data_IF_748239957238
#
_entry.id   IF_748239957238
#
_cell.length_a   1.000
_cell.length_b   1.000
_cell.length_c   1.000
_cell.angle_alpha   90.00
_cell.angle_beta   90.00
_cell.angle_gamma   90.00
#
_symmetry.space_group_name_H-M   'P 1'
#
loop_
_entity.id
_entity.type
_entity.pdbx_description
1 polymer ?
#
# COMPACT_ATOMS: atom_id res chain seq x y z
N UNK A 1 0.59 9.66 33.98
CA UNK A 1 -0.33 8.51 34.51
C UNK A 1 -0.41 7.79 33.34
N UNK A 2 0.93 7.79 31.88
CA UNK A 2 0.67 6.92 31.10
C UNK A 2 1.97 5.71 31.33
N UNK A 3 2.83 5.97 31.87
CA UNK A 3 3.83 5.53 31.81
C UNK A 3 3.86 3.99 32.92
N UNK A 4 2.77 3.68 33.67
CA UNK A 4 2.67 2.39 34.54
C UNK A 4 1.77 1.58 33.12
N UNK A 5 0.73 2.26 32.47
CA UNK A 5 0.10 1.47 31.96
C UNK A 5 0.69 0.92 30.61
N UNK A 6 1.61 1.80 30.11
CA UNK A 6 2.66 0.96 29.00
C UNK A 6 3.57 0.06 29.38
N UNK A 7 4.03 -0.12 30.86
CA UNK A 7 4.83 -0.87 31.37
C UNK A 7 4.04 -2.18 31.52
N UNK A 8 3.01 -2.35 31.64
CA UNK A 8 2.27 -3.24 32.01
C UNK A 8 1.68 -3.85 30.61
N UNK A 9 1.62 -3.31 29.37
CA UNK A 9 1.53 -3.73 28.17
C UNK A 9 2.80 -4.40 27.31
N UNK A 10 3.66 -3.57 27.66
CA UNK A 10 5.11 -4.01 26.82
C UNK A 10 5.64 -5.21 27.76
N UNK A 11 5.30 -5.48 28.76
CA UNK A 11 5.26 -6.68 29.66
C UNK A 11 5.11 -7.76 29.24
N UNK A 12 3.65 -7.56 28.80
CA UNK A 12 2.63 -8.87 28.69
C UNK A 12 3.32 -9.65 27.30
N UNK A 13 3.23 -11.38 27.45
CA UNK A 13 3.76 -11.93 26.13
C UNK A 13 2.16 -11.43 25.36
N UNK A 14 1.07 -11.19 25.80
CA UNK A 14 0.43 -11.31 24.78
C UNK A 14 -0.03 -10.47 23.86
N UNK A 15 0.35 -9.04 24.17
CA UNK A 15 0.53 -8.12 23.48
C UNK A 15 1.66 -8.44 22.36
N UNK A 16 2.40 -8.61 22.09
CA UNK A 16 3.41 -9.27 21.61
C UNK A 16 2.89 -10.76 20.58
N UNK A 17 2.54 -10.99 21.19
CA UNK A 17 1.38 -12.18 20.27
C UNK A 17 0.66 -12.20 19.36
N UNK A 18 0.13 -11.04 19.53
CA UNK A 18 -0.63 -10.23 18.61
C UNK A 18 -0.54 -9.10 17.51
N UNK A 19 0.62 -9.09 17.51
CA UNK A 19 1.44 -8.23 16.64
C UNK A 19 1.38 -9.67 15.40
N UNK A 20 0.94 -9.00 14.08
CA UNK A 20 0.74 -9.73 12.49
C UNK A 20 -0.17 -10.50 12.78
N UNK A 21 -1.15 -10.40 14.09
CA UNK A 21 -2.47 -11.44 13.97
C UNK A 21 -3.53 -10.89 12.86
N UNK A 22 -3.15 -9.63 12.82
CA UNK A 22 -4.56 -8.73 12.29
C UNK A 22 -4.02 -8.46 10.47
N UNK A 23 -4.60 -8.85 9.63
CA UNK A 23 -4.76 -8.79 8.68
C UNK A 23 -5.78 -6.83 8.09
N UNK A 24 -4.96 -5.75 7.09
CA UNK A 24 -5.75 -5.19 6.56
C UNK A 24 -6.72 -5.47 6.17
N UNK A 25 -8.21 -5.51 6.24
CA UNK A 25 -9.43 -5.47 5.43
C UNK A 25 -9.31 -4.55 4.26
N UNK A 26 -10.43 -4.80 2.94
CA UNK A 26 -9.67 -4.03 1.44
C UNK A 26 -9.65 -2.63 1.83
N UNK A 27 -10.77 -2.26 2.43
CA UNK A 27 -10.86 -0.57 3.04
C UNK A 27 -9.60 -0.17 3.64
N UNK A 28 -9.11 -0.82 4.36
CA UNK A 28 -8.23 -0.11 5.27
C UNK A 28 -7.05 -0.48 4.48
N UNK A 29 -6.55 -1.87 3.37
CA UNK A 29 -5.35 -1.66 2.39
C UNK A 29 -5.67 -0.25 1.77
N UNK A 30 -6.91 -0.41 1.14
CA UNK A 30 -6.89 0.83 -0.11
C UNK A 30 -6.94 2.24 0.71
N UNK A 31 -7.34 2.47 2.14
CA UNK A 31 -6.72 3.96 2.75
C UNK A 31 -5.51 4.07 3.07
N UNK A 32 -5.00 2.42 3.45
CA UNK A 32 -3.30 2.97 3.75
C UNK A 32 -2.29 2.93 2.51
N UNK A 33 -2.91 2.28 1.40
CA UNK A 33 -2.30 2.58 -0.11
C UNK A 33 -2.36 4.22 -0.61
N UNK A 34 -3.49 4.60 -0.32
CA UNK A 34 -3.48 5.87 -1.09
C UNK A 34 -2.96 7.38 0.14
N UNK A 35 -3.49 6.83 1.80
CA UNK A 35 -2.21 7.64 2.63
C UNK A 35 -0.53 7.47 2.65
N UNK A 36 -0.54 6.17 2.26
CA UNK A 36 1.47 6.08 2.23
C UNK A 36 1.89 6.67 0.59
N UNK A 37 1.33 6.71 -0.52
CA UNK A 37 0.98 7.45 -1.75
C UNK A 37 0.82 8.71 -1.42
N UNK A 38 0.59 9.24 -0.92
CA UNK A 38 -0.37 10.47 -0.41
C UNK A 38 -0.76 11.17 -1.50
N UNK A 39 -2.34 10.22 -2.08
CA UNK A 39 -3.06 10.81 -2.65
C UNK A 39 -4.00 11.50 -2.49
N UNK A 40 -4.67 13.00 -3.41
CA UNK A 40 -4.66 13.95 -3.16
C UNK A 40 -6.00 14.16 -4.26
N UNK A 41 -7.22 14.73 -3.42
CA UNK A 41 -8.77 15.09 -3.98
C UNK A 41 -8.03 16.17 -5.60
N UNK A 42 -6.96 16.38 -5.78
CA UNK A 42 -6.73 17.27 -7.16
C UNK A 42 -6.77 16.11 -7.89
N UNK A 43 -7.58 16.74 -9.44
CA UNK A 43 -7.25 16.23 -10.78
C UNK A 43 -5.65 16.18 -11.25
N UNK A 44 -5.35 15.19 -11.89
CA UNK A 44 -3.71 14.98 -12.38
C UNK A 44 -4.07 15.55 -13.81
N UNK A 45 -2.70 16.16 -14.34
CA UNK A 45 -2.89 17.42 -15.27
C UNK A 45 -3.15 16.20 -16.74
N UNK A 46 -3.19 14.52 -16.74
CA UNK A 46 -3.75 14.10 -17.58
C UNK A 46 -5.04 14.00 -17.67
N UNK A 47 -5.95 14.30 -16.47
CA UNK A 47 -7.48 14.01 -16.67
C UNK A 47 -7.98 14.52 -17.87
N UNK A 48 -8.77 13.95 -18.10
CA UNK A 48 -9.73 14.65 -19.41
C UNK A 48 -10.96 14.80 -18.91
N UNK A 49 -11.53 15.76 -18.29
CA UNK A 49 -13.32 15.83 -18.59
C UNK A 49 -14.34 15.46 -19.46
N UNK A 50 -15.22 14.17 -19.01
CA UNK A 50 -16.19 14.42 -19.76
C UNK A 50 -17.46 14.39 -18.99
N UNK A 51 -18.72 14.22 -19.52
CA UNK A 51 -19.77 14.01 -19.23
C UNK A 51 -19.98 15.22 -18.42
N UNK A 52 -19.54 16.45 -17.90
CA UNK A 52 -19.89 17.58 -16.80
C UNK A 52 -19.27 17.05 -15.26
N UNK A 53 -19.06 16.50 -15.10
CA UNK A 53 -18.77 15.93 -13.65
C UNK A 53 -17.40 16.43 -13.34
N UNK A 54 -17.21 17.20 -11.95
CA UNK A 54 -15.98 16.93 -11.65
C UNK A 54 -14.84 15.96 -11.29
N UNK A 55 -13.44 16.07 -11.30
CA UNK A 55 -12.55 15.12 -11.36
C UNK A 55 -12.89 14.43 -9.50
N UNK A 56 -12.82 15.00 -9.12
CA UNK A 56 -13.50 14.12 -7.62
C UNK A 56 -14.28 13.17 -7.32
N UNK A 57 -15.73 13.75 -7.65
CA UNK A 57 -17.15 13.21 -7.89
C UNK A 57 -16.52 11.66 -8.95
N UNK A 58 -16.02 12.01 -10.02
CA UNK A 58 -15.52 10.45 -10.49
C UNK A 58 -15.03 9.60 -9.91
N UNK A 59 -13.96 9.90 -9.20
CA UNK A 59 -12.63 9.42 -8.71
C UNK A 59 -12.95 8.82 -7.09
N UNK A 60 -14.26 9.50 -6.47
CA UNK A 60 -14.80 8.75 -5.26
C UNK A 60 -15.82 8.01 -5.78
N UNK A 61 -16.41 7.64 -6.79
CA UNK A 61 -17.11 6.77 -7.53
C UNK A 61 -16.53 5.71 -7.83
N UNK A 62 -15.28 5.85 -8.36
CA UNK A 62 -14.05 5.16 -8.66
C UNK A 62 -13.50 4.35 -7.31
N UNK A 63 -13.47 4.94 -6.37
CA UNK A 63 -13.26 4.62 -4.76
C UNK A 63 -13.83 3.27 -4.39
N UNK A 64 -15.35 4.30 -4.49
CA UNK A 64 -16.52 3.17 -4.11
C UNK A 64 -16.68 1.85 -5.39
N UNK A 65 -16.76 1.97 -6.37
CA UNK A 65 -17.08 0.81 -7.42
C UNK A 65 -15.52 -0.06 -6.98
N UNK A 66 -14.26 0.25 -6.45
CA UNK A 66 -13.26 -0.43 -5.97
C UNK A 66 -13.91 -1.28 -4.88
N UNK A 67 -14.07 -0.39 -3.77
CA UNK A 67 -14.23 -1.06 -2.88
C UNK A 67 -15.19 -1.75 -2.72
N UNK A 68 -16.31 -1.92 -3.70
CA UNK A 68 -17.58 -2.92 -4.35
C UNK A 68 -17.23 -4.02 -4.71
N UNK A 69 -15.84 -4.38 -5.49
CA UNK A 69 -14.85 -5.11 -6.04
C UNK A 69 -14.46 -5.98 -4.87
N UNK A 70 -13.75 -5.10 -4.37
CA UNK A 70 -13.12 -5.99 -3.34
C UNK A 70 -14.09 -6.85 -1.47
N UNK A 71 -15.52 -6.36 -1.79
CA UNK A 71 -16.50 -6.81 -1.25
C UNK A 71 -16.58 -6.60 0.35
N UNK A 72 -16.01 -5.09 0.17
CA UNK A 72 -16.41 -4.52 1.38
C UNK A 72 -16.21 -2.75 0.88
N UNK A 73 -17.84 -2.28 1.32
CA UNK A 73 -17.76 -0.81 0.33
C UNK A 73 -18.44 -0.47 1.62
N UNK A 74 -18.85 0.82 2.00
CA UNK A 74 -20.04 1.68 3.06
C UNK A 74 -20.79 1.05 2.99
N UNK A 75 -22.14 0.79 3.68
CA UNK A 75 -23.23 0.40 3.97
C UNK A 75 -23.83 -0.70 3.17
N UNK A 76 -22.84 -1.68 2.71
CA UNK A 76 -22.47 -2.84 2.02
C UNK A 76 -23.27 -4.20 2.58
N UNK A 77 -22.76 -4.13 4.08
CA UNK A 77 -23.62 -5.34 4.47
C UNK A 77 -24.59 -5.29 5.30
N UNK A 78 -25.62 -6.55 4.27
CA UNK A 78 -26.91 -6.80 4.79
C UNK A 78 -27.36 -6.97 6.36
N UNK A 79 -26.70 -7.78 7.00
CA UNK A 79 -26.69 -7.72 8.20
C UNK A 79 -26.49 -6.39 9.60
N UNK A 80 -27.14 -6.11 10.16
CA UNK A 80 -26.70 -5.65 11.27
C UNK A 80 -25.62 -5.85 12.25
N UNK A 81 -24.71 -7.05 12.01
CA UNK A 81 -23.50 -6.86 12.65
C UNK A 81 -22.01 -6.71 12.09
N UNK A 82 -22.56 -5.95 10.58
CA UNK A 82 -21.50 -5.51 9.95
C UNK A 82 -20.36 -6.40 9.42
N UNK A 83 -19.28 -5.86 9.15
CA UNK A 83 -18.32 -6.70 8.11
C UNK A 83 -17.49 -7.67 8.94
N UNK A 84 -17.46 -9.05 8.58
CA UNK A 84 -16.29 -9.80 9.57
C UNK A 84 -14.92 -9.52 9.94
N UNK A 85 -14.32 -8.80 11.08
CA UNK A 85 -13.35 -8.89 11.32
C UNK A 85 -12.48 -10.16 11.68
N UNK A 86 -12.46 -11.23 10.85
CA UNK A 86 -11.28 -12.54 10.77
C UNK A 86 -10.63 -12.32 9.38
N UNK A 87 -9.63 -12.79 9.66
CA UNK A 87 -8.88 -12.73 8.29
C UNK A 87 -9.39 -13.61 7.03
N UNK A 88 -10.03 -14.88 7.47
CA UNK A 88 -10.18 -15.86 6.36
C UNK A 88 -11.31 -15.12 5.59
N UNK A 89 -11.83 -14.33 5.83
CA UNK A 89 -13.11 -13.41 5.67
C UNK A 89 -12.36 -12.88 3.98
N UNK A 90 -11.01 -12.49 4.09
CA UNK A 90 -10.53 -11.33 3.36
C UNK A 90 -9.32 -11.69 2.71
N UNK A 91 -8.34 -13.01 2.72
CA UNK A 91 -7.68 -13.45 2.32
C UNK A 91 -7.79 -13.87 0.80
N UNK A 92 -8.37 -14.63 0.34
CA UNK A 92 -8.95 -15.01 -1.01
C UNK A 92 -8.10 -14.34 -1.83
N UNK A 93 -6.95 -14.78 -2.50
CA UNK A 93 -6.66 -14.79 -3.84
C UNK A 93 -6.74 -13.47 -4.68
N UNK A 94 -8.17 -13.77 -5.33
CA UNK A 94 -8.70 -12.81 -6.34
C UNK A 94 -8.70 -10.98 -5.37
N UNK A 95 -9.07 -11.04 -4.11
CA UNK A 95 -9.10 -9.97 -3.20
C UNK A 95 -8.01 -9.20 -3.12
N UNK A 96 -6.73 -9.91 -2.96
CA UNK A 96 -5.82 -9.41 -2.48
C UNK A 96 -5.23 -8.91 -3.84
N UNK A 97 -4.89 -9.64 -5.18
CA UNK A 97 -4.58 -9.19 -6.25
C UNK A 97 -4.83 -8.01 -6.92
N UNK A 98 -6.43 -7.97 -6.68
CA UNK A 98 -7.37 -6.87 -6.98
C UNK A 98 -6.68 -5.41 -6.31
N UNK A 99 -6.47 -5.64 -5.12
CA UNK A 99 -6.08 -4.46 -4.00
C UNK A 99 -4.96 -4.02 -4.61
N UNK A 100 -3.58 -5.20 -4.85
CA UNK A 100 -2.38 -5.00 -5.39
C UNK A 100 -2.35 -3.92 -6.77
N UNK A 101 -3.42 -4.67 -7.39
CA UNK A 101 -3.75 -4.08 -9.20
C UNK A 101 -3.91 -2.39 -8.59
N UNK A 102 -4.99 -2.01 -7.46
CA UNK A 102 -4.74 -0.80 -7.45
C UNK A 102 -3.77 -0.50 -7.07
N UNK A 103 -3.17 -0.50 -6.48
CA UNK A 103 -1.53 0.23 -6.00
C UNK A 103 -0.64 -0.20 -6.82
N UNK A 104 -0.49 -1.15 -7.71
CA UNK A 104 -0.44 -0.67 -9.19
C UNK A 104 -0.67 0.45 -10.48
N UNK A 105 -1.78 0.92 -10.12
CA UNK A 105 -2.55 1.60 -11.28
C UNK A 105 -2.37 2.98 -10.57
N UNK A 106 -2.14 3.15 -8.96
CA UNK A 106 -1.34 4.62 -8.45
C UNK A 106 -0.03 4.85 -8.86
N UNK A 107 0.52 3.67 -8.58
CA UNK A 107 2.13 3.70 -9.31
C UNK A 107 2.20 4.21 -10.39
N UNK A 108 1.63 3.95 -11.14
CA UNK A 108 1.65 3.81 -12.72
C UNK A 108 1.23 5.17 -12.94
N UNK A 109 0.25 5.82 -12.81
CA UNK A 109 -0.85 7.07 -13.30
C UNK A 109 -1.79 6.69 -13.62
N UNK A 110 -2.74 5.86 -13.56
CA UNK A 110 -3.65 5.33 -14.50
C UNK A 110 -4.87 6.09 -13.99
N UNK A 111 -4.80 6.29 -12.18
CA UNK A 111 -5.58 6.74 -11.54
C UNK A 111 -5.42 8.51 -11.63
N UNK A 112 -5.92 9.13 -12.83
CA UNK A 112 -6.33 10.52 -13.39
C UNK A 112 -7.60 11.37 -12.54
N UNK A 113 -8.40 10.57 -11.82
CA UNK A 113 -9.26 11.83 -10.98
C UNK A 113 -8.21 12.34 -9.59
N UNK A 114 -7.23 11.60 -9.27
CA UNK A 114 -6.56 12.24 -8.26
C UNK A 114 -4.93 12.36 -8.68
N UNK A 115 -4.12 12.70 -7.72
CA UNK A 115 -2.98 13.36 -7.47
C UNK A 115 -1.80 12.34 -6.78
N UNK A 116 -1.19 12.07 -6.77
CA UNK A 116 -0.05 11.38 -5.64
C UNK A 116 1.28 11.48 -6.21
N UNK A 117 2.12 10.69 -5.06
CA UNK A 117 3.64 10.97 -5.33
C UNK A 117 3.93 9.94 -6.63
N UNK A 118 4.92 10.52 -7.12
CA UNK A 118 5.21 9.22 -8.49
C UNK A 118 6.37 9.13 -8.15
N UNK A 119 6.61 7.29 -8.83
CA UNK A 119 7.08 6.25 -8.16
C UNK A 119 8.75 6.88 -8.04
N UNK A 120 9.15 7.71 -9.21
CA UNK A 120 10.30 8.28 -8.94
C UNK A 120 10.62 9.10 -7.95
N UNK A 121 9.39 9.73 -7.31
CA UNK A 121 10.01 10.57 -6.56
C UNK A 121 9.33 10.20 -4.71
N UNK A 122 9.21 9.15 -4.57
CA UNK A 122 8.76 8.01 -3.37
C UNK A 122 9.94 8.35 -2.35
N UNK A 123 11.20 7.82 -3.05
CA UNK A 123 12.56 8.74 -1.82
C UNK A 123 13.20 9.80 -2.78
N UNK A 124 13.23 11.06 -1.80
CA UNK A 124 13.38 12.34 -1.97
C UNK A 124 15.17 11.91 -2.12
N UNK A 125 16.34 11.63 -1.47
CA UNK A 125 17.23 11.01 -1.96
C UNK A 125 17.94 9.29 -2.20
N UNK A 126 17.53 9.53 -3.94
CA UNK A 126 18.04 8.11 -4.01
C UNK A 126 19.08 7.38 -3.76
N UNK A 127 19.36 6.04 -3.39
CA UNK A 127 20.52 5.41 -2.83
C UNK A 127 21.08 5.14 -4.36
N UNK A 128 22.55 4.97 -4.17
CA UNK A 128 22.48 4.83 -5.43
C UNK A 128 22.98 2.86 -5.91
N UNK A 129 23.02 2.55 -4.42
CA UNK A 129 22.23 0.76 -4.74
C UNK A 129 21.50 0.30 -4.70
N UNK A 130 20.91 -0.63 -5.32
CA UNK A 130 19.27 -1.30 -5.25
C UNK A 130 19.11 -1.90 -3.96
N UNK A 131 19.71 -2.71 -2.97
CA UNK A 131 19.48 -3.05 -1.47
C UNK A 131 19.17 -1.84 -0.94
N UNK A 132 20.42 -0.99 -0.72
CA UNK A 132 19.76 0.24 -0.01
C UNK A 132 18.47 0.87 -0.56
N UNK A 133 17.81 1.28 -1.94
CA UNK A 133 17.15 2.10 -2.01
C UNK A 133 15.90 0.85 -1.91
N UNK A 134 16.13 -0.02 -1.75
CA UNK A 134 15.04 -1.01 -1.46
C UNK A 134 14.83 -1.01 0.00
N UNK A 135 15.91 -0.73 0.56
CA UNK A 135 15.44 -0.24 2.26
C UNK A 135 14.76 1.35 2.31
N UNK A 136 15.13 2.46 1.47
CA UNK A 136 14.50 3.21 1.64
C UNK A 136 13.14 3.38 1.41
N UNK A 137 12.55 2.55 -0.04
CA UNK A 137 11.61 2.38 -0.25
C UNK A 137 10.42 1.70 1.05
N UNK A 138 11.05 0.36 2.10
CA UNK A 138 10.41 -0.05 2.63
C UNK A 138 9.76 0.66 3.85
N UNK A 139 11.48 1.70 4.28
CA UNK A 139 11.13 2.51 5.55
C UNK A 139 9.98 3.41 5.17
N UNK A 140 9.40 4.21 3.79
CA UNK A 140 8.81 5.03 3.17
C UNK A 140 7.48 4.36 3.00
N UNK A 141 7.17 3.25 2.53
CA UNK A 141 6.48 2.54 2.10
C UNK A 141 5.45 1.93 3.34
N UNK A 142 5.95 1.31 4.19
CA UNK A 142 5.51 0.27 4.68
C UNK A 142 6.18 0.47 6.57
N UNK A 143 7.05 1.70 6.65
CA UNK A 143 7.68 1.81 7.72
C UNK A 143 8.33 0.85 8.31
N UNK A 144 9.21 -0.39 8.00
CA UNK A 144 9.76 -1.34 8.64
C UNK A 144 10.74 -1.38 8.01
N UNK A 145 11.94 -2.05 7.89
CA UNK A 145 13.09 -2.66 7.67
C UNK A 145 12.91 -4.32 6.81
N UNK A 146 12.58 -4.46 5.98
CA UNK A 146 12.60 -5.90 5.39
C UNK A 146 13.94 -6.80 5.71
N UNK A 147 13.23 -8.22 6.05
CA UNK A 147 14.39 -8.83 5.98
C UNK A 147 14.86 -9.10 4.95
N UNK A 148 16.32 -10.07 5.01
CA UNK A 148 16.99 -10.39 4.13
C UNK A 148 16.46 -10.98 2.91
N UNK A 149 15.75 -11.83 3.62
CA UNK A 149 15.10 -12.59 2.83
C UNK A 149 14.36 -12.13 1.64
N UNK A 150 13.10 -11.16 2.08
CA UNK A 150 12.21 -10.41 1.88
C UNK A 150 13.12 -9.78 0.66
N UNK A 151 13.98 -8.95 1.45
CA UNK A 151 14.57 -7.92 0.39
C UNK A 151 15.29 -8.30 -0.66
N UNK A 152 15.94 -10.28 -0.49
CA UNK A 152 16.46 -10.57 -1.82
C UNK A 152 15.18 -11.22 -2.77
N UNK A 153 14.06 -11.44 -2.44
CA UNK A 153 12.59 -11.61 -2.96
C UNK A 153 12.06 -10.77 -3.97
N UNK A 154 12.05 -9.27 -3.16
CA UNK A 154 11.51 -7.80 -3.66
C UNK A 154 12.98 -7.35 -5.30
N UNK A 155 14.17 -7.67 -4.82
CA UNK A 155 15.17 -7.69 -5.63
C UNK A 155 15.21 -8.04 -6.45
N UNK A 156 14.60 -9.79 -6.67
CA UNK A 156 14.06 -10.47 -7.66
C UNK A 156 13.57 -10.10 -8.58
N UNK A 157 12.37 -9.37 -8.51
CA UNK A 157 11.13 -8.49 -9.31
C UNK A 157 12.39 -7.88 -10.15
N UNK A 158 13.06 -6.93 -9.29
CA UNK A 158 13.97 -6.39 -10.66
C UNK A 158 15.29 -7.08 -11.32
N UNK A 159 15.34 -8.45 -11.27
CA UNK A 159 16.21 -8.96 -11.91
C UNK A 159 17.69 -8.41 -11.27
N UNK A 160 18.15 -7.84 -9.96
CA UNK A 160 19.32 -7.08 -9.78
C UNK A 160 19.81 -8.03 -8.51
N UNK A 161 20.86 -8.26 -8.25
CA UNK A 161 21.50 -8.48 -6.97
C UNK A 161 21.46 -7.02 -6.02
N UNK A 162 21.94 -7.19 -4.63
CA UNK A 162 21.50 -5.58 -3.71
C UNK A 162 22.73 -4.74 -3.57
N UNK A 163 23.64 -5.41 -4.34
CA UNK A 163 24.91 -4.06 -4.43
C UNK A 163 24.78 -3.63 -6.25
N UNK A 164 24.20 -4.05 -6.77
CA UNK A 164 23.72 -3.27 -8.24
C UNK A 164 23.84 -1.96 -7.98
N UNK A 165 24.64 -1.29 -9.10
CA UNK A 165 24.35 0.49 -9.08
C UNK A 165 23.06 0.74 -9.34
N UNK A 166 22.06 1.93 -9.79
CA UNK A 166 20.94 1.76 -9.85
C UNK A 166 20.84 3.27 -9.91
N UNK A 167 20.64 3.75 -10.74
CA UNK A 167 19.80 5.41 -10.96
C UNK A 167 18.70 6.18 -9.96
N UNK A 168 18.06 7.29 -10.19
CA UNK A 168 17.10 7.41 -9.56
C UNK A 168 15.83 6.89 -9.60
N UNK A 169 15.59 6.07 -10.86
CA UNK A 169 14.26 5.40 -11.07
C UNK A 169 14.31 3.89 -10.76
N UNK A 170 15.60 3.80 -10.18
CA UNK A 170 16.15 2.00 -10.25
C UNK A 170 15.72 1.31 -11.55
N UNK A 171 16.71 2.40 -12.59
CA UNK A 171 16.68 1.72 -13.94
C UNK A 171 15.66 1.52 -14.47
N UNK A 172 14.58 2.11 -14.13
CA UNK A 172 13.14 1.97 -14.67
C UNK A 172 12.12 0.96 -14.12
N UNK A 173 12.73 0.53 -12.75
CA UNK A 173 11.87 -0.69 -11.73
C UNK A 173 11.47 0.20 -11.00
N UNK A 174 11.27 1.06 -10.67
CA UNK A 174 10.91 1.65 -9.01
C UNK A 174 9.76 1.25 -9.08
N UNK A 175 8.95 1.74 -9.87
CA UNK A 175 7.22 1.14 -9.87
C UNK A 175 6.69 -0.13 -9.63
N UNK A 176 7.66 -1.33 -10.48
CA UNK A 176 7.02 -2.26 -9.94
C UNK A 176 7.80 -2.60 -8.82
N UNK A 177 9.17 -2.49 -8.25
CA UNK A 177 9.50 -2.47 -6.77
C UNK A 177 8.91 -2.11 -6.03
N UNK A 178 8.15 -1.14 -6.01
CA UNK A 178 7.58 -0.27 -4.99
C UNK A 178 5.81 -1.13 -5.19
N UNK A 179 5.42 -1.36 -5.88
CA UNK A 179 4.39 -2.43 -6.02
C UNK A 179 4.50 -3.70 -5.27
N UNK A 180 5.69 -4.24 -5.57
CA UNK A 180 5.94 -5.62 -4.85
C UNK A 180 5.86 -5.29 -3.27
N UNK A 181 6.95 -4.24 -2.83
CA UNK A 181 6.88 -3.90 -1.85
C UNK A 181 5.29 -3.63 -1.25
N UNK A 182 4.47 -3.05 -1.77
CA UNK A 182 2.57 -2.86 -1.33
C UNK A 182 1.97 -4.11 -1.72
N UNK A 183 2.51 -4.91 -2.12
CA UNK A 183 1.77 -6.60 -2.31
C UNK A 183 2.53 -7.26 -1.03
N UNK A 184 2.95 -6.96 -0.26
CA UNK A 184 3.93 -7.55 0.96
C UNK A 184 2.86 -7.93 2.04
N UNK A 185 3.26 -8.90 2.91
CA UNK A 185 3.24 -9.09 4.31
C UNK A 185 3.03 -7.89 4.89
N UNK A 186 3.76 -7.10 4.84
CA UNK A 186 3.87 -5.78 5.44
C UNK A 186 3.20 -4.67 5.72
N UNK A 187 2.67 -4.85 4.02
CA UNK A 187 1.46 -3.82 4.10
C UNK A 187 0.03 -4.28 3.82
N UNK A 188 0.52 -5.75 4.14
CA UNK A 188 -0.99 -5.98 4.96
C UNK A 188 -1.75 -6.91 6.35
N UNK A 189 -0.65 -6.42 7.11
CA UNK A 189 -0.66 -6.92 9.17
C UNK A 189 -0.93 -5.09 9.58
N UNK A 190 -1.50 -5.30 10.46
CA UNK A 190 -1.40 -4.21 11.18
C UNK A 190 -1.21 -4.67 12.69
#
# INVERSE_FOLDING_TARGET
>A
MVKPLLMTLFSSSEFWAAVGQKVRRPMEYLIATYRTLNVRPEASPAFKQDGGRPAFARGLRQVHDKLRQLGQYPMGQPTPDGYPDVYVAWTSAGTMVSGWNEAGDLLAGYRTEFTFTPADALVARPPATAGAYVDALAQRLVHQKLSAKEKALILGVAGVPAGAKVDATFNGAVTAVARAILASPQHHLR
#
